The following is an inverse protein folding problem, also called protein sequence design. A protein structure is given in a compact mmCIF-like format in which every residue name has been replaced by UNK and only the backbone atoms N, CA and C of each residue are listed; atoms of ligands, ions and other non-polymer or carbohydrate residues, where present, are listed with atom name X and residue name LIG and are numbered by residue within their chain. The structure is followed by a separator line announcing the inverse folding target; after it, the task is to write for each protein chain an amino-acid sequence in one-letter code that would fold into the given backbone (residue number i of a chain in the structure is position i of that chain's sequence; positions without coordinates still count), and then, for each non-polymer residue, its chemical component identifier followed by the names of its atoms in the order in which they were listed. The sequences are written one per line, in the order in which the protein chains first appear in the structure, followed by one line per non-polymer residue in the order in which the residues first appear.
data_IF_797727063591
#
_entry.id   IF_797727063591
#
_cell.length_a   1.000
_cell.length_b   1.000
_cell.length_c   1.000
_cell.angle_alpha   90.00
_cell.angle_beta   90.00
_cell.angle_gamma   90.00
#
_symmetry.space_group_name_H-M   'P 1'
#
loop_
_entity.id
_entity.type
_entity.pdbx_description
1 polymer ?
#
# COMPACT_ATOMS: atom_id res chain seq x y z
N UNK A 1 0.89 -6.01 13.08
CA UNK A 1 0.39 -5.30 11.72
C UNK A 1 1.12 -6.49 10.26
N UNK A 2 0.21 -7.00 9.32
CA UNK A 2 0.40 -7.51 8.13
C UNK A 2 0.69 -5.98 7.19
N UNK A 3 1.89 -5.93 6.74
CA UNK A 3 2.52 -4.89 6.06
C UNK A 3 3.33 -5.37 4.14
N UNK A 4 1.87 -4.50 3.41
CA UNK A 4 2.48 -5.06 2.32
C UNK A 4 3.09 -3.88 1.38
N UNK A 5 4.38 -4.42 0.81
CA UNK A 5 4.99 -3.28 0.40
C UNK A 5 5.75 -3.56 -1.15
N UNK A 6 6.03 -2.20 -1.77
CA UNK A 6 6.62 -3.15 -2.94
C UNK A 6 7.86 -3.04 -3.15
N UNK A 7 8.33 -4.07 -3.17
CA UNK A 7 9.68 -5.05 -3.36
C UNK A 7 10.79 -3.87 -3.66
N UNK A 8 10.55 -3.01 -4.50
CA UNK A 8 11.53 -2.29 -4.86
C UNK A 8 11.85 -0.67 -4.61
N UNK A 9 11.05 -0.53 -3.38
CA UNK A 9 11.40 0.81 -2.44
C UNK A 9 12.82 0.27 -1.34
N UNK A 10 13.67 1.50 -1.53
CA UNK A 10 15.08 1.03 -0.87
C UNK A 10 14.56 0.88 0.90
N UNK A 11 15.12 0.15 1.17
CA UNK A 11 15.39 -0.11 2.89
C UNK A 11 14.15 0.05 3.56
N UNK A 12 13.10 -0.27 2.66
CA UNK A 12 11.68 -0.52 3.32
C UNK A 12 11.59 -1.29 4.33
N UNK A 13 12.37 -2.40 4.41
CA UNK A 13 12.25 -3.77 5.60
C UNK A 13 12.96 -3.42 6.70
N UNK A 14 13.54 -2.68 6.53
CA UNK A 14 14.60 -2.09 7.69
C UNK A 14 13.60 -0.99 8.51
N UNK A 15 13.39 0.14 7.54
CA UNK A 15 12.16 0.96 7.75
C UNK A 15 10.98 0.58 8.84
N UNK A 16 10.37 -0.68 8.79
CA UNK A 16 8.92 -0.43 9.03
C UNK A 16 9.49 -2.39 9.88
N UNK A 17 10.28 -2.86 10.10
CA UNK A 17 10.76 -4.05 10.74
C UNK A 17 10.09 -4.20 12.52
N UNK A 18 10.19 -3.21 12.89
CA UNK A 18 9.90 -2.66 14.31
C UNK A 18 8.12 -2.77 14.12
N UNK A 19 7.45 -2.51 13.26
CA UNK A 19 5.64 -2.51 12.93
C UNK A 19 5.16 -3.18 12.19
N UNK A 20 6.07 -4.42 12.09
CA UNK A 20 4.93 -6.14 11.74
C UNK A 20 5.74 -6.48 10.78
N UNK A 21 4.73 -7.51 10.28
CA UNK A 21 5.39 -8.68 9.31
C UNK A 21 4.91 -8.15 7.99
N UNK A 22 6.26 -7.89 7.34
CA UNK A 22 6.55 -7.30 6.05
C UNK A 22 6.43 -8.44 4.95
N UNK A 23 5.89 -8.00 3.95
CA UNK A 23 5.30 -8.77 2.92
C UNK A 23 6.14 -7.83 1.19
N UNK A 24 6.84 -8.34 0.89
CA UNK A 24 7.34 -7.39 -0.35
C UNK A 24 6.56 -8.11 -1.30
N UNK A 25 6.01 -7.47 -2.49
CA UNK A 25 5.35 -7.76 -3.39
C UNK A 25 5.43 -6.80 -4.79
N UNK A 26 6.13 -7.26 -5.99
CA UNK A 26 5.97 -6.77 -7.22
C UNK A 26 4.97 -5.19 -7.09
N UNK A 27 5.22 -3.96 -7.56
CA UNK A 27 3.76 -2.96 -7.52
C UNK A 27 3.49 -3.33 -8.40
N UNK A 28 3.93 -3.83 -9.87
CA UNK A 28 3.17 -3.92 -11.18
C UNK A 28 2.44 -5.05 -11.17
N UNK A 29 1.01 -5.01 -11.17
CA UNK A 29 0.17 -5.94 -11.53
C UNK A 29 -0.43 -6.57 -10.11
N UNK A 30 -0.08 -5.37 -9.05
CA UNK A 30 -0.60 -5.67 -7.50
C UNK A 30 -2.18 -6.06 -7.82
N UNK A 31 -2.48 -6.95 -6.59
CA UNK A 31 -4.28 -7.11 -7.18
C UNK A 31 -4.42 -7.27 -5.49
N UNK A 32 -6.08 -6.86 -5.55
CA UNK A 32 -6.75 -7.22 -4.32
C UNK A 32 -5.98 -8.35 -3.33
N UNK A 33 -6.18 -9.70 -4.05
CA UNK A 33 -6.12 -10.96 -3.28
C UNK A 33 -4.88 -11.07 -2.64
N UNK A 34 -3.78 -10.27 -3.12
CA UNK A 34 -2.45 -9.77 -2.29
C UNK A 34 -2.55 -8.83 -0.94
N UNK A 35 -3.89 -8.19 -1.31
CA UNK A 35 -4.05 -7.62 0.09
C UNK A 35 -5.07 -7.98 1.22
N UNK A 36 -5.78 -9.03 1.10
CA UNK A 36 -6.80 -9.81 1.74
C UNK A 36 -6.75 -9.44 3.42
N UNK A 37 -5.55 -9.52 3.56
CA UNK A 37 -4.99 -9.48 5.05
C UNK A 37 -4.15 -8.09 5.36
N UNK A 38 -3.84 -7.50 4.82
CA UNK A 38 -3.25 -6.22 5.20
C UNK A 38 -3.66 -5.19 5.63
N UNK A 39 -2.95 -5.11 6.98
CA UNK A 39 -3.45 -3.33 7.66
C UNK A 39 -2.62 -2.49 7.11
N UNK A 40 -1.70 -2.45 6.59
CA UNK A 40 -1.14 -1.12 5.57
C UNK A 40 -0.37 -1.97 4.62
N UNK A 41 0.07 -0.49 3.02
CA UNK A 41 0.33 -0.71 1.71
C UNK A 41 1.03 0.31 1.69
N UNK A 42 2.11 0.23 1.17
CA UNK A 42 3.45 1.06 1.05
C UNK A 42 3.80 0.41 -0.56
N UNK A 43 3.67 1.77 -1.54
CA UNK A 43 3.89 1.45 -3.18
C UNK A 43 4.76 2.49 -3.86
N UNK A 44 4.99 2.82 -4.97
CA UNK A 44 5.74 3.29 -5.76
C UNK A 44 4.80 4.32 -7.11
N UNK A 45 5.05 4.95 -7.39
CA UNK A 45 3.97 5.40 -8.90
C UNK A 45 3.74 4.15 -9.39
N UNK A 46 4.43 3.17 -9.86
CA UNK A 46 3.68 2.34 -10.61
C UNK A 46 2.74 1.52 -10.05
N UNK A 47 2.13 1.80 -9.04
CA UNK A 47 0.68 1.52 -8.07
C UNK A 47 -0.18 2.36 -8.71
N UNK A 48 -1.10 1.83 -9.19
CA UNK A 48 -2.88 2.83 -9.30
C UNK A 48 -3.09 2.21 -7.65
N UNK A 49 -3.78 3.10 -6.77
CA UNK A 49 -4.03 2.96 -5.56
C UNK A 49 -5.43 3.85 -5.57
N UNK A 50 -6.72 2.74 -5.45
CA UNK A 50 -7.87 3.47 -5.62
C UNK A 50 -9.00 2.55 -5.25
N UNK A 51 -10.84 2.58 -5.11
CA UNK A 51 -11.24 1.77 -4.75
C UNK A 51 -11.42 0.44 -5.58
N UNK A 52 -10.79 0.15 -6.86
CA UNK A 52 -10.85 -1.06 -7.40
C UNK A 52 -9.97 -1.91 -6.88
N UNK A 53 -8.26 -1.45 -6.18
CA UNK A 53 -7.22 -1.67 -5.58
C UNK A 53 -7.94 -2.62 -4.28
N UNK A 54 -8.26 -1.18 -3.59
CA UNK A 54 -8.63 -1.78 -2.01
C UNK A 54 -10.20 -1.68 -1.74
N UNK A 55 -11.04 -1.65 -2.14
CA UNK A 55 -12.41 -1.76 -2.06
C UNK A 55 -12.63 -2.51 -0.48
N UNK A 56 -12.97 -3.94 -1.02
CA UNK A 56 -13.49 -4.92 0.73
C UNK A 56 -11.96 -5.32 0.84
N UNK A 57 -10.69 -4.79 1.15
CA UNK A 57 -9.91 -4.77 2.11
C UNK A 57 -9.59 -4.59 3.08
N UNK A 58 -8.52 -4.78 4.33
CA UNK A 58 -8.30 -4.44 5.56
C UNK A 58 -7.38 -2.92 6.01
N UNK A 59 -6.82 -2.44 4.67
CA UNK A 59 -6.20 -1.68 4.76
C UNK A 59 -6.52 -0.39 4.90
N UNK A 60 -5.79 0.05 6.21
CA UNK A 60 -6.03 1.49 6.73
C UNK A 60 -4.79 2.34 6.90
N UNK A 61 -3.97 1.74 6.13
CA UNK A 61 -2.70 3.30 5.62
C UNK A 61 -2.41 2.83 4.35
N UNK A 62 -1.66 3.90 3.35
CA UNK A 62 -1.32 3.58 2.23
C UNK A 62 0.15 4.93 2.55
N UNK A 63 0.98 4.06 2.76
CA UNK A 63 2.11 4.86 2.12
C UNK A 63 2.58 5.25 0.57
N UNK A 64 2.55 6.16 -0.23
CA UNK A 64 3.30 6.40 -1.21
C UNK A 64 5.11 7.05 -1.53
N UNK A 65 6.23 6.10 -1.52
CA UNK A 65 7.67 6.74 -1.48
C UNK A 65 7.80 7.36 -2.98
N UNK A 66 7.04 8.15 -3.01
CA UNK A 66 7.38 8.88 -4.14
C UNK A 66 7.01 10.47 -3.94
N UNK A 67 7.28 11.79 -4.62
CA UNK A 67 7.25 12.85 -4.74
C UNK A 67 5.40 13.40 -4.62
N UNK A 68 5.17 12.73 -6.08
CA UNK A 68 3.75 13.13 -6.38
C UNK A 68 2.98 12.06 -5.89
N UNK A 69 1.37 12.25 -5.93
CA UNK A 69 0.64 11.64 -5.41
C UNK A 69 -0.78 11.23 -6.43
N UNK A 70 -0.16 11.47 -8.01
CA UNK A 70 -1.28 11.46 -9.08
C UNK A 70 -2.11 9.20 -8.92
N UNK A 71 -0.85 8.85 -8.81
CA UNK A 71 -1.58 7.57 -9.00
C UNK A 71 -2.04 7.03 -7.54
N UNK A 72 -2.48 7.95 -6.85
CA UNK A 72 -3.49 7.95 -5.35
C UNK A 72 -4.56 8.17 -5.55
N UNK A 73 -5.63 7.76 -5.19
CA UNK A 73 -7.27 8.31 -5.27
C UNK A 73 -7.30 8.93 -4.05
N UNK A 74 -7.03 10.14 -3.59
CA UNK A 74 -6.89 10.87 -1.65
C UNK A 74 -8.28 11.16 -1.78
N UNK A 75 -9.42 11.39 -2.67
CA UNK A 75 -10.63 11.90 -2.09
C UNK A 75 -11.35 10.48 -1.57
N UNK A 76 -11.07 9.70 -2.33
CA UNK A 76 -11.62 8.62 -2.11
C UNK A 76 -10.69 7.87 -0.73
N UNK A 77 -9.97 7.58 -0.36
CA UNK A 77 -8.97 7.14 0.58
C UNK A 77 -9.74 8.20 2.25
N UNK A 78 -9.45 9.55 1.87
CA UNK A 78 -10.43 10.49 2.62
C UNK A 78 -12.04 9.81 3.12
N UNK A 79 -12.69 9.79 1.96
CA UNK A 79 -13.71 9.47 2.34
C UNK A 79 -14.10 7.57 3.22
N UNK A 80 -13.05 7.18 2.74
CA UNK A 80 -13.05 5.68 3.50
C UNK A 80 -12.38 5.78 4.83
N UNK A 81 -11.56 6.82 5.21
CA UNK A 81 -11.41 6.91 6.68
C UNK A 81 -9.74 5.99 6.56
N UNK A 82 -8.96 6.07 4.69
CA UNK A 82 -7.96 5.35 4.79
C UNK A 82 -6.78 6.60 5.21
N UNK A 83 -5.78 6.29 6.03
CA UNK A 83 -4.86 7.40 6.03
C UNK A 83 -3.61 7.36 5.26
#
# INVERSE_FOLDING_TARGET
MRIVVDEDIPFIHEALVAHGIIISVPGRGLTRDRLSDADALFVRSVTRVDAALLEDTQVRFVGSATAGVDHVDLDWLAVRGIT
#
